data_IF_076563097190
#
_entry.id   IF_076563097190
#
_cell.length_a   1.000
_cell.length_b   1.000
_cell.length_c   1.000
_cell.angle_alpha   90.00
_cell.angle_beta   90.00
_cell.angle_gamma   90.00
#
_symmetry.space_group_name_H-M   'P 1'
#
loop_
_entity.id
_entity.type
_entity.pdbx_description
1 polymer ?
#
# COMPACT_ATOMS: atom_id res chain seq x y z
N UNK A 1 22.25 -42.28 -32.25
CA UNK A 1 21.26 -41.07 -32.59
C UNK A 1 21.42 -40.45 -31.30
N UNK A 2 21.56 -39.12 -31.84
CA UNK A 2 21.45 -38.17 -30.81
C UNK A 2 20.17 -37.27 -30.47
N UNK A 3 19.79 -37.33 -29.17
CA UNK A 3 18.44 -37.13 -29.00
C UNK A 3 18.89 -35.45 -28.95
N UNK A 4 18.02 -34.83 -29.41
CA UNK A 4 18.29 -33.26 -29.94
C UNK A 4 17.55 -33.22 -28.37
N UNK A 5 18.21 -32.85 -27.41
CA UNK A 5 17.25 -32.04 -26.33
C UNK A 5 17.42 -30.61 -26.54
N UNK A 6 16.25 -30.52 -27.19
CA UNK A 6 15.61 -29.29 -27.54
C UNK A 6 15.66 -28.32 -25.72
N UNK A 7 16.64 -27.58 -26.07
CA UNK A 7 16.97 -26.96 -24.79
C UNK A 7 15.90 -25.92 -24.69
N UNK A 8 14.81 -26.04 -24.27
CA UNK A 8 13.63 -25.95 -23.68
C UNK A 8 14.27 -24.46 -22.49
N UNK A 9 14.71 -23.65 -22.94
CA UNK A 9 14.90 -22.17 -22.25
C UNK A 9 13.90 -21.83 -21.24
N UNK A 10 14.16 -22.22 -20.21
CA UNK A 10 13.22 -22.01 -19.29
C UNK A 10 12.78 -20.33 -19.07
N UNK A 11 11.77 -20.06 -19.78
CA UNK A 11 11.14 -18.80 -19.97
C UNK A 11 10.10 -18.89 -18.47
N UNK A 12 11.21 -18.58 -17.13
CA UNK A 12 10.33 -17.96 -15.69
C UNK A 12 9.62 -16.67 -16.07
N UNK A 13 8.28 -16.97 -16.49
CA UNK A 13 7.52 -15.52 -16.32
C UNK A 13 7.62 -15.05 -15.76
N UNK A 14 8.08 -13.74 -15.95
CA UNK A 14 8.72 -12.80 -14.73
C UNK A 14 7.27 -12.39 -14.07
N UNK A 15 6.04 -13.35 -14.22
CA UNK A 15 4.99 -12.78 -13.63
C UNK A 15 4.23 -13.22 -12.08
N UNK A 16 5.18 -13.64 -11.71
CA UNK A 16 4.46 -14.36 -10.21
C UNK A 16 5.55 -13.48 -9.30
N UNK A 17 5.75 -12.26 -8.76
CA UNK A 17 5.53 -11.57 -7.98
C UNK A 17 4.92 -11.97 -7.30
N UNK A 18 4.88 -12.47 -5.16
CA UNK A 18 3.87 -13.16 -4.83
C UNK A 18 2.21 -12.03 -4.44
N UNK A 19 1.46 -12.63 -5.59
CA UNK A 19 0.78 -11.88 -6.11
C UNK A 19 -0.70 -11.14 -4.88
N UNK A 20 -0.53 -9.89 -4.38
CA UNK A 20 -1.74 -9.52 -3.96
C UNK A 20 -3.23 -9.87 -4.70
N UNK A 21 -3.51 -10.87 -5.22
CA UNK A 21 -4.42 -11.31 -6.15
C UNK A 21 -5.64 -11.50 -5.39
N UNK A 22 -5.77 -11.09 -4.00
CA UNK A 22 -7.11 -11.16 -3.50
C UNK A 22 -7.75 -9.91 -3.76
N UNK A 23 -8.74 -9.62 -3.35
CA UNK A 23 -9.53 -8.53 -3.03
C UNK A 23 -9.04 -7.71 -2.12
N UNK A 24 -8.26 -6.94 -2.92
CA UNK A 24 -7.38 -5.40 -1.98
C UNK A 24 -8.83 -4.48 -1.78
N UNK A 25 -8.53 -4.34 -0.36
CA UNK A 25 -9.48 -2.92 -0.20
C UNK A 25 -9.27 -1.94 0.97
N UNK A 26 -9.24 -0.43 0.56
CA UNK A 26 -8.27 0.37 1.76
C UNK A 26 -9.52 0.50 2.85
N UNK A 27 -9.25 0.48 3.73
CA UNK A 27 -10.63 1.01 4.59
C UNK A 27 -9.45 2.27 5.43
N UNK A 28 -10.12 3.33 5.83
CA UNK A 28 -9.89 4.73 6.40
C UNK A 28 -10.36 4.89 7.85
N UNK A 29 -9.97 5.22 8.74
CA UNK A 29 -10.18 5.20 10.06
C UNK A 29 -9.50 6.49 10.54
N UNK A 30 -10.62 7.39 11.50
CA UNK A 30 -9.79 8.20 12.42
C UNK A 30 -8.85 7.70 13.24
N UNK A 31 -7.71 8.94 13.75
CA UNK A 31 -7.05 8.74 14.80
C UNK A 31 -7.60 9.96 16.32
N UNK A 32 -7.67 9.15 17.19
CA UNK A 32 -8.30 10.39 17.74
C UNK A 32 -7.13 10.23 19.36
N UNK A 33 -6.45 11.13 20.05
CA UNK A 33 -6.03 11.09 21.35
C UNK A 33 -6.60 10.49 22.41
N UNK A 34 -6.01 9.18 22.16
CA UNK A 34 -6.63 8.73 23.85
C UNK A 34 -6.94 9.26 24.89
N UNK A 35 -6.07 10.97 25.08
CA UNK A 35 -6.00 11.40 26.32
C UNK A 35 -7.01 12.49 26.45
N UNK A 36 -7.37 13.22 25.40
CA UNK A 36 -8.13 14.23 25.06
C UNK A 36 -9.30 14.41 23.98
N UNK A 37 -9.56 13.09 23.71
CA UNK A 37 -10.71 12.65 22.91
C UNK A 37 -10.67 13.36 21.58
N UNK A 38 -9.54 14.66 20.92
CA UNK A 38 -9.45 15.30 19.98
C UNK A 38 -8.87 14.96 18.54
N UNK A 39 -9.61 14.73 17.34
CA UNK A 39 -8.82 14.40 16.27
C UNK A 39 -7.40 14.89 16.21
N UNK A 40 -6.40 13.73 15.90
CA UNK A 40 -5.13 13.75 15.74
C UNK A 40 -5.12 14.08 14.05
N UNK A 41 -5.69 12.93 13.52
CA UNK A 41 -6.05 12.82 11.71
C UNK A 41 -6.24 11.77 11.36
N UNK A 42 -6.28 11.14 10.44
CA UNK A 42 -6.64 9.98 9.86
C UNK A 42 -5.41 8.88 9.35
N UNK A 43 -5.53 7.85 9.49
CA UNK A 43 -4.73 6.68 9.05
C UNK A 43 -5.51 5.65 7.61
N UNK A 44 -5.16 4.81 7.47
CA UNK A 44 -5.66 3.81 6.32
C UNK A 44 -5.09 2.29 6.66
N UNK A 45 -5.52 1.41 6.51
CA UNK A 45 -6.28 0.05 6.35
C UNK A 45 -5.67 -0.86 4.77
N UNK A 46 -5.17 -1.34 4.52
CA UNK A 46 -5.24 -2.20 3.78
C UNK A 46 -5.60 -3.44 4.02
N UNK A 47 -6.62 -4.07 3.63
CA UNK A 47 -6.92 -5.40 3.68
C UNK A 47 -7.18 -6.46 2.19
N UNK A 48 -6.55 -7.28 2.66
CA UNK A 48 -5.90 -7.94 1.17
C UNK A 48 -7.08 -9.86 1.70
N UNK A 49 -8.07 -9.56 0.84
CA UNK A 49 -8.71 -11.21 1.42
C UNK A 49 -9.53 -11.22 2.34
N UNK A 50 -10.15 -9.80 2.84
CA UNK A 50 -10.68 -9.62 4.09
C UNK A 50 -9.56 -9.95 5.64
N UNK A 51 -8.21 -9.95 5.04
CA UNK A 51 -7.19 -9.85 5.80
C UNK A 51 -6.53 -8.39 6.24
N UNK A 52 -6.09 -7.67 6.94
CA UNK A 52 -5.42 -6.49 7.64
C UNK A 52 -4.21 -6.84 6.81
N UNK A 53 -3.35 -6.25 5.86
CA UNK A 53 -2.31 -6.99 5.28
C UNK A 53 -1.16 -5.66 5.43
N UNK A 54 -1.73 -4.00 5.41
CA UNK A 54 -0.98 -3.35 5.90
C UNK A 54 -2.13 -2.46 6.70
N UNK A 55 -1.90 -1.60 8.32
CA UNK A 55 -1.71 -0.63 8.90
C UNK A 55 -1.03 0.28 8.86
N UNK A 56 -1.56 1.26 8.33
CA UNK A 56 -0.43 2.57 8.59
C UNK A 56 -1.47 3.86 9.05
N UNK A 57 -1.17 4.01 9.87
CA UNK A 57 -1.53 5.13 11.08
C UNK A 57 -0.44 6.12 11.35
N UNK A 58 0.44 6.07 10.11
CA UNK A 58 0.92 7.36 9.95
C UNK A 58 1.13 7.56 8.52
N UNK A 59 1.88 8.94 8.22
CA UNK A 59 2.45 9.21 7.00
C UNK A 59 3.93 8.17 6.60
N UNK A 60 4.28 7.16 6.23
CA UNK A 60 4.97 6.40 5.97
C UNK A 60 6.86 6.87 5.92
N UNK A 61 6.26 8.26 5.17
CA UNK A 61 7.25 8.59 3.91
C UNK A 61 8.16 10.15 5.18
N UNK A 62 6.99 10.72 6.03
CA UNK A 62 7.21 11.76 7.17
C UNK A 62 7.90 11.38 8.35
N UNK A 63 8.92 11.78 8.92
CA UNK A 63 9.45 11.69 10.18
C UNK A 63 8.51 12.82 11.24
N UNK A 64 8.42 11.91 12.15
CA UNK A 64 7.58 12.55 13.03
C UNK A 64 5.76 11.98 12.96
N UNK A 65 5.21 11.82 14.16
CA UNK A 65 3.99 11.19 13.89
C UNK A 65 2.80 12.37 13.35
N UNK A 66 3.21 12.10 12.00
CA UNK A 66 2.24 12.94 11.03
C UNK A 66 0.89 12.23 10.55
N UNK A 67 -0.23 12.59 11.05
CA UNK A 67 -1.41 12.07 10.62
C UNK A 67 -2.18 12.50 9.23
N UNK A 68 -2.57 11.71 8.50
CA UNK A 68 -3.26 12.10 7.81
C UNK A 68 -4.06 14.01 7.73
N UNK A 69 -4.30 14.99 6.89
CA UNK A 69 -4.82 15.52 7.57
C UNK A 69 -6.61 15.73 7.40
N UNK A 70 -6.60 14.95 6.48
CA UNK A 70 -8.40 14.36 6.11
C UNK A 70 -8.70 12.89 5.42
N UNK A 71 -10.09 12.04 5.63
CA UNK A 71 -9.92 11.10 5.51
C UNK A 71 -9.66 10.49 3.89
N UNK A 72 -9.96 11.78 2.69
CA UNK A 72 -9.76 11.71 1.61
C UNK A 72 -7.97 11.98 1.29
N UNK A 73 -7.61 12.08 2.31
CA UNK A 73 -5.83 11.77 2.10
C UNK A 73 -5.23 10.49 2.38
N UNK A 74 -5.95 10.16 3.40
CA UNK A 74 -5.92 8.71 3.92
C UNK A 74 -6.33 7.78 2.91
N UNK A 75 -7.49 7.73 2.23
CA UNK A 75 -8.38 7.04 1.36
C UNK A 75 -7.54 7.17 -0.21
N UNK A 76 -7.01 8.36 -0.86
CA UNK A 76 -6.20 8.24 -2.34
C UNK A 76 -5.08 7.50 -1.55
N UNK A 77 -4.25 7.63 -0.32
CA UNK A 77 -3.15 7.12 -0.21
C UNK A 77 -3.62 5.90 -0.49
N UNK A 78 -4.25 5.26 0.63
CA UNK A 78 -4.22 3.90 0.57
C UNK A 78 -5.03 3.35 -0.76
N UNK A 79 -5.74 3.92 -1.92
CA UNK A 79 -6.21 3.22 -3.03
C UNK A 79 -4.45 3.36 -3.63
N UNK A 80 -4.14 4.43 -3.73
CA UNK A 80 -2.49 4.14 -4.34
C UNK A 80 -1.97 2.96 -4.06
N UNK A 81 -1.44 3.05 -2.65
CA UNK A 81 -0.90 1.91 -2.69
C UNK A 81 -1.57 0.37 -2.49
N UNK A 82 -2.76 0.84 -2.38
CA UNK A 82 -3.47 -0.66 -2.84
C UNK A 82 -3.42 -1.41 -4.23
N UNK A 83 -3.21 0.07 -5.08
CA UNK A 83 -3.55 -0.10 -6.66
C UNK A 83 -1.99 -1.03 -7.21
N UNK A 84 -0.95 -0.05 -6.41
CA UNK A 84 0.64 -0.37 -6.50
C UNK A 84 0.58 -2.00 -6.00
N UNK A 85 0.37 -2.24 -4.67
CA UNK A 85 0.26 -3.57 -4.36
C UNK A 85 -0.43 -4.20 -5.59
N UNK A 86 -1.21 -4.37 -6.10
CA UNK A 86 -2.29 -5.18 -6.87
C UNK A 86 -1.18 -5.41 -8.64
N UNK A 87 -0.16 -4.42 -8.61
CA UNK A 87 0.16 -4.25 -10.19
C UNK A 87 1.67 -4.91 -9.69
N UNK A 88 2.04 -4.60 -8.28
CA UNK A 88 3.49 -4.87 -8.25
C UNK A 88 3.79 -5.93 -7.55
N UNK A 89 2.85 -6.52 -6.61
CA UNK A 89 2.66 -7.92 -5.71
C UNK A 89 4.23 -7.36 -4.31
N UNK A 90 4.46 -6.38 -4.38
CA UNK A 90 5.17 -6.12 -3.15
C UNK A 90 4.50 -5.07 -2.21
N UNK A 91 5.23 -4.84 -1.31
CA UNK A 91 4.80 -3.61 0.28
C UNK A 91 4.85 -2.26 -1.11
N UNK A 92 3.94 -0.97 -0.72
CA UNK A 92 3.74 -0.13 -1.36
C UNK A 92 4.92 0.85 -0.95
N UNK A 93 6.04 1.56 -1.31
CA UNK A 93 7.10 2.17 -0.89
C UNK A 93 6.33 3.79 -1.50
N UNK A 94 5.96 4.30 -0.41
CA UNK A 94 5.30 6.12 -0.82
C UNK A 94 6.54 6.66 -0.48
N UNK A 95 6.84 7.44 -1.15
CA UNK A 95 7.76 8.58 -0.57
C UNK A 95 6.80 10.28 -0.43
N UNK A 96 7.53 10.94 0.05
CA UNK A 96 7.09 12.04 0.94
C UNK A 96 7.10 12.70 -0.98
N UNK A 97 7.83 12.35 -1.97
CA UNK A 97 7.23 12.96 -3.08
C UNK A 97 6.09 12.82 -3.60
N UNK A 98 5.46 11.40 -3.59
CA UNK A 98 4.58 10.49 -4.24
C UNK A 98 3.53 11.36 -3.76
N UNK A 99 3.36 11.40 -2.14
CA UNK A 99 2.45 12.16 -0.75
C UNK A 99 2.28 13.69 -1.39
N UNK A 100 2.96 14.13 -1.63
CA UNK A 100 3.49 15.61 -2.04
C UNK A 100 2.55 16.02 -3.22
N UNK A 101 3.00 15.37 -4.12
CA UNK A 101 1.99 14.90 -5.74
C UNK A 101 0.39 14.47 -5.42
N UNK A 102 0.29 13.90 -4.56
CA UNK A 102 -1.27 13.54 -3.79
C UNK A 102 -2.02 14.52 -2.79
N UNK A 103 -1.26 15.70 -2.69
CA UNK A 103 -1.29 16.68 -2.29
C UNK A 103 -1.67 16.26 -0.51
N UNK A 104 -1.15 15.08 -0.09
CA UNK A 104 -1.25 14.53 1.46
C UNK A 104 -0.63 15.29 2.54
N UNK A 105 0.64 15.96 1.91
CA UNK A 105 1.58 16.26 3.27
C UNK A 105 1.52 18.17 2.65
N UNK A 106 1.05 18.37 1.98
CA UNK A 106 0.93 20.26 2.38
C UNK A 106 -0.01 20.93 2.98
#
# INVERSE_FOLDING_TARGET
MQVVIEEKRENIPAHEAPSFSGAITSKTFEIKDSTSGKSLGWGYDICVNDQPAIHQSNIPAVQGLKYFSSEEKARITGEYAAKKMKTSGSLPTLSIKELDSLGVTK
#
